data_IF_609369744318
#
_entry.id   IF_609369744318
#
_cell.length_a   1.000
_cell.length_b   1.000
_cell.length_c   1.000
_cell.angle_alpha   90.00
_cell.angle_beta   90.00
_cell.angle_gamma   90.00
#
_symmetry.space_group_name_H-M   'P 1'
#
loop_
_entity.id
_entity.type
_entity.pdbx_description
1 polymer ?
#
# COMPACT_ATOMS: atom_id res chain seq x y z
N UNK A 1 -10.41 1.68 24.38
CA UNK A 1 -8.48 0.88 23.72
C UNK A 1 -7.53 1.61 24.72
N UNK A 2 -6.46 0.98 24.99
CA UNK A 2 -5.42 1.19 25.85
C UNK A 2 -4.35 2.32 25.04
N UNK A 3 -3.59 3.17 25.39
CA UNK A 3 -2.31 3.49 24.64
C UNK A 3 -1.70 2.58 23.83
N UNK A 4 -1.10 1.42 24.34
CA UNK A 4 -0.43 0.70 24.34
C UNK A 4 -1.13 -0.11 22.74
N UNK A 5 -2.21 -0.43 23.14
CA UNK A 5 -3.09 -0.83 21.65
C UNK A 5 -2.89 -0.16 20.18
N UNK A 6 -3.16 1.03 20.53
CA UNK A 6 -3.37 2.16 19.70
C UNK A 6 -1.55 2.27 19.13
N UNK A 7 -0.72 2.26 19.90
CA UNK A 7 0.64 2.26 18.80
C UNK A 7 0.62 0.86 18.16
N UNK A 8 0.26 0.03 18.64
CA UNK A 8 0.68 -1.84 17.77
C UNK A 8 -0.87 -1.74 16.94
N UNK A 9 -1.34 -0.94 16.52
CA UNK A 9 -2.56 -0.39 15.38
C UNK A 9 -1.66 0.55 14.51
N UNK A 10 -1.04 1.25 15.16
CA UNK A 10 -0.32 2.40 13.95
C UNK A 10 0.52 1.64 13.52
N UNK A 11 1.50 0.54 14.09
CA UNK A 11 2.59 0.45 13.40
C UNK A 11 2.31 -0.97 12.56
N UNK A 12 1.24 -1.81 12.84
CA UNK A 12 0.67 -2.52 11.71
C UNK A 12 0.65 -1.88 10.47
N UNK A 13 -0.03 -0.84 10.54
CA UNK A 13 -0.82 0.36 9.69
C UNK A 13 0.56 0.47 9.04
N UNK A 14 1.70 0.91 9.42
CA UNK A 14 3.46 1.46 8.67
C UNK A 14 3.57 0.40 8.36
N UNK A 15 3.61 -0.53 8.95
CA UNK A 15 4.61 -2.07 8.15
C UNK A 15 3.78 -2.80 7.35
N UNK A 16 2.83 -2.72 7.21
CA UNK A 16 1.57 -3.11 5.83
C UNK A 16 1.88 -2.02 4.71
N UNK A 17 1.72 -1.03 5.18
CA UNK A 17 1.83 0.30 3.70
C UNK A 17 3.57 0.08 3.37
N UNK A 18 4.50 0.13 4.20
CA UNK A 18 5.81 0.20 3.33
C UNK A 18 5.66 -1.09 3.03
N UNK A 19 5.37 -2.04 3.36
CA UNK A 19 5.95 -3.31 2.79
C UNK A 19 5.09 -3.44 1.17
N UNK A 20 3.69 -2.93 1.64
CA UNK A 20 2.95 -2.36 0.44
C UNK A 20 3.65 -1.91 -1.08
N UNK A 21 4.23 -0.41 -0.37
CA UNK A 21 5.29 0.65 -1.06
C UNK A 21 6.35 -0.34 -2.01
N UNK A 22 7.22 -1.00 -0.66
CA UNK A 22 8.79 -1.68 -1.62
C UNK A 22 7.96 -2.46 -2.44
N UNK A 23 7.14 -3.12 -2.54
CA UNK A 23 6.29 -4.31 -3.04
C UNK A 23 6.13 -3.36 -4.83
N UNK A 24 5.60 -2.67 -4.60
CA UNK A 24 5.01 -1.66 -5.42
C UNK A 24 6.24 -0.83 -6.68
N UNK A 25 7.22 -0.61 -5.66
CA UNK A 25 8.89 -0.49 -6.23
C UNK A 25 9.02 -1.33 -6.92
N UNK A 26 9.52 -2.53 -6.15
CA UNK A 26 9.93 -3.95 -7.18
C UNK A 26 9.48 -4.22 -8.00
N UNK A 27 7.97 -3.97 -7.98
CA UNK A 27 7.36 -4.42 -9.88
C UNK A 27 7.74 -3.70 -10.55
N UNK A 28 7.89 -2.05 -10.35
CA UNK A 28 8.71 -1.21 -11.47
C UNK A 28 9.66 -1.54 -11.74
N UNK A 29 10.56 -1.47 -11.24
CA UNK A 29 12.01 -2.68 -11.39
C UNK A 29 11.76 -3.79 -12.24
N UNK A 30 10.90 -4.73 -11.72
CA UNK A 30 10.67 -5.47 -12.73
C UNK A 30 10.28 -5.45 -14.23
N UNK A 31 9.17 -4.72 -14.26
CA UNK A 31 8.60 -3.89 -15.67
C UNK A 31 9.58 -3.31 -16.31
N UNK A 32 10.82 -2.42 -15.96
CA UNK A 32 11.51 -1.70 -16.96
C UNK A 32 12.50 -2.88 -17.41
N UNK A 33 12.80 -4.00 -16.72
CA UNK A 33 13.28 -5.27 -17.30
C UNK A 33 12.46 -6.17 -18.28
N UNK A 34 11.21 -5.70 -18.82
CA UNK A 34 10.33 -6.59 -19.20
C UNK A 34 10.01 -8.08 -18.40
N UNK A 35 9.91 -7.78 -17.20
CA UNK A 35 9.87 -8.74 -16.62
C UNK A 35 7.93 -9.16 -15.82
N UNK A 36 7.24 -8.55 -16.92
CA UNK A 36 6.06 -8.64 -16.40
C UNK A 36 5.66 -9.73 -15.78
N UNK A 37 5.46 -11.14 -15.16
CA UNK A 37 5.03 -12.24 -14.79
C UNK A 37 5.43 -11.71 -13.24
N UNK A 38 7.16 -11.39 -12.97
CA UNK A 38 7.68 -11.26 -11.87
C UNK A 38 6.57 -9.81 -11.40
N UNK A 39 6.52 -8.86 -12.36
CA UNK A 39 6.02 -7.27 -11.86
C UNK A 39 4.32 -7.92 -11.42
N UNK A 40 3.78 -8.57 -12.28
CA UNK A 40 2.29 -8.73 -11.61
C UNK A 40 2.46 -9.47 -10.33
N UNK A 41 2.95 -10.21 -10.21
CA UNK A 41 3.11 -10.96 -8.91
C UNK A 41 3.42 -10.35 -7.75
N UNK A 42 4.62 -9.14 -7.86
CA UNK A 42 4.72 -8.28 -6.91
C UNK A 42 3.66 -7.11 -7.11
N UNK A 43 2.65 -6.79 -8.01
CA UNK A 43 1.78 -5.89 -7.59
C UNK A 43 0.67 -6.89 -6.81
N UNK A 44 0.44 -8.30 -7.17
CA UNK A 44 -0.54 -8.84 -6.01
C UNK A 44 -0.27 -9.29 -5.02
N UNK A 45 0.98 -9.39 -4.45
CA UNK A 45 1.20 -9.35 -2.84
C UNK A 45 1.40 -7.58 -2.24
N UNK A 46 1.44 -6.39 -3.30
CA UNK A 46 1.52 -5.38 -2.51
C UNK A 46 0.28 -4.96 -2.49
N UNK A 47 -0.41 -5.57 -3.79
CA UNK A 47 -2.28 -5.24 -3.00
C UNK A 47 -2.64 -5.69 -1.47
N UNK A 48 -2.23 -6.79 -1.37
CA UNK A 48 -2.22 -7.78 -0.39
C UNK A 48 -1.84 -7.55 0.88
N UNK A 49 -1.28 -6.82 0.45
CA UNK A 49 -0.44 -5.77 2.34
C UNK A 49 -1.01 -4.63 2.05
N UNK A 50 -1.47 -3.84 1.31
CA UNK A 50 -2.15 -2.60 1.21
C UNK A 50 -3.62 -2.94 1.82
N UNK A 51 -4.39 -4.14 1.48
CA UNK A 51 -5.96 -4.70 2.11
C UNK A 51 -5.55 -4.72 3.51
N UNK A 52 -4.45 -4.94 3.99
CA UNK A 52 -4.29 -5.82 5.29
C UNK A 52 -4.49 -4.42 6.04
N UNK A 53 -3.51 -3.51 5.37
CA UNK A 53 -3.50 -2.01 6.51
C UNK A 53 -4.72 -1.22 6.34
N UNK A 54 -5.73 -1.36 5.07
CA UNK A 54 -7.07 -0.56 5.14
C UNK A 54 -7.84 -1.39 5.85
N UNK A 55 -7.90 -2.57 5.49
CA UNK A 55 -8.81 -3.16 6.56
C UNK A 55 -8.12 -2.40 8.10
N UNK A 56 -7.79 -2.29 8.76
CA UNK A 56 -7.47 -1.87 10.33
C UNK A 56 -7.70 -0.67 10.10
N UNK A 57 -7.55 0.42 8.95
CA UNK A 57 -8.21 1.39 8.96
C UNK A 57 -9.93 1.54 9.34
N UNK A 58 -10.22 0.95 7.91
CA UNK A 58 -12.08 0.83 8.60
C UNK A 58 -12.29 0.49 9.49
N UNK A 59 -11.73 -0.35 10.12
CA UNK A 59 -12.34 -0.89 11.31
C UNK A 59 -12.24 0.27 12.44
N UNK A 60 -11.26 1.00 12.28
CA UNK A 60 -11.25 1.97 13.18
C UNK A 60 -12.24 3.28 12.75
N UNK A 61 -12.41 3.66 11.65
CA UNK A 61 -13.35 4.34 11.16
C UNK A 61 -14.88 4.06 11.51
N UNK A 62 -14.82 3.02 11.06
CA UNK A 62 -16.10 1.94 11.65
C UNK A 62 -16.68 2.10 13.10
N UNK A 63 -15.62 2.08 14.28
CA UNK A 63 -15.31 2.32 15.19
C UNK A 63 -15.48 3.61 16.21
N UNK A 64 -15.26 5.07 15.30
CA UNK A 64 -15.37 5.87 15.53
C UNK A 64 -17.11 6.46 15.07
N UNK A 65 -17.25 5.65 13.80
CA UNK A 65 -18.40 5.91 13.25
C UNK A 65 -19.70 5.57 14.58
N UNK A 66 -19.20 4.80 15.57
CA UNK A 66 -20.17 3.98 16.23
C UNK A 66 -19.96 4.91 17.49
N UNK A 67 -19.47 5.62 17.64
CA UNK A 67 -19.28 6.88 18.76
C UNK A 67 -18.07 6.47 19.97
N UNK A 68 -17.49 4.99 19.47
CA UNK A 68 -16.16 5.23 20.09
C UNK A 68 -14.80 6.05 20.13
N UNK A 69 -14.37 6.89 20.82
CA UNK A 69 -13.30 7.89 20.69
C UNK A 69 -11.80 7.02 20.82
N UNK A 70 -11.65 7.86 19.48
CA UNK A 70 -10.16 7.27 19.32
C UNK A 70 -9.46 8.56 19.37
N UNK A 71 -7.92 8.74 20.40
CA UNK A 71 -7.12 9.69 20.07
C UNK A 71 -6.04 9.83 18.92
N UNK A 72 -6.40 10.95 18.16
CA UNK A 72 -5.22 11.52 17.40
C UNK A 72 -4.17 11.75 18.11
N UNK A 73 -2.93 11.23 17.42
CA UNK A 73 -1.95 11.22 18.09
C UNK A 73 -0.35 11.85 16.78
N UNK A 74 0.12 11.69 17.20
CA UNK A 74 1.36 11.83 15.96
C UNK A 74 1.69 10.93 15.17
N UNK A 75 1.31 9.83 15.68
CA UNK A 75 1.86 8.14 15.47
C UNK A 75 1.09 7.51 14.47
N UNK A 76 -0.38 8.09 14.76
CA UNK A 76 -1.72 7.97 14.19
C UNK A 76 -1.74 8.71 12.74
N UNK A 77 -1.21 9.83 12.77
CA UNK A 77 -1.12 10.88 11.43
C UNK A 77 0.10 10.24 10.48
N UNK A 78 1.31 9.90 11.24
CA UNK A 78 2.31 9.13 11.04
C UNK A 78 1.92 8.05 10.05
N UNK A 79 1.28 7.00 10.36
CA UNK A 79 0.60 5.85 9.93
C UNK A 79 -0.28 5.83 9.03
N UNK A 80 -1.23 6.95 8.76
CA UNK A 80 -2.46 7.52 7.92
C UNK A 80 -1.51 8.22 6.31
N UNK A 81 -0.34 8.95 6.90
CA UNK A 81 0.63 9.51 5.67
C UNK A 81 1.02 7.91 4.97
N UNK A 82 1.79 7.05 5.63
CA UNK A 82 1.82 5.60 4.72
C UNK A 82 1.31 5.16 4.52
N UNK A 83 -0.11 5.12 4.74
CA UNK A 83 -1.34 4.27 4.20
C UNK A 83 -1.50 5.51 2.70
N UNK A 84 -1.83 6.13 2.90
CA UNK A 84 -1.76 7.25 1.48
C UNK A 84 -0.66 7.14 0.73
N UNK A 85 0.43 7.25 0.99
CA UNK A 85 1.93 6.72 0.71
C UNK A 85 1.32 5.75 -0.39
N UNK A 86 1.11 4.42 0.53
CA UNK A 86 1.39 3.45 -0.62
C UNK A 86 0.15 3.13 -1.48
N UNK A 87 -1.45 3.74 -1.41
CA UNK A 87 -2.00 4.08 -2.40
C UNK A 87 -1.53 4.46 -3.90
N UNK A 88 -0.68 5.68 -3.51
CA UNK A 88 -0.24 6.39 -4.71
C UNK A 88 0.43 5.41 -5.30
N UNK A 89 1.76 4.69 -4.17
CA UNK A 89 2.97 3.97 -5.03
C UNK A 89 1.70 2.65 -5.96
N UNK A 90 0.88 1.88 -5.42
CA UNK A 90 0.21 0.81 -5.82
C UNK A 90 -0.04 1.29 -7.57
N UNK A 91 -0.65 2.61 -7.47
CA UNK A 91 -1.18 2.95 -8.52
C UNK A 91 -0.72 3.89 -9.87
N UNK A 92 0.77 3.72 -9.11
CA UNK A 92 1.32 4.62 -9.92
C UNK A 92 2.30 3.21 -10.46
N UNK A 93 2.26 2.48 -9.58
CA UNK A 93 3.24 0.75 -10.11
C UNK A 93 2.52 0.67 -11.59
N UNK A 94 1.13 0.06 -10.92
CA UNK A 94 0.13 -0.30 -12.15
C UNK A 94 0.17 0.46 -13.69
N UNK A 95 -0.14 1.69 -13.22
CA UNK A 95 -0.03 2.37 -14.79
C UNK A 95 1.51 2.07 -15.28
N UNK A 96 2.79 2.11 -14.49
CA UNK A 96 4.12 2.34 -15.40
C UNK A 96 4.32 0.55 -15.60
N UNK A 97 3.73 -0.38 -15.06
CA UNK A 97 3.72 -1.43 -15.56
C UNK A 97 3.12 -1.60 -16.93
N UNK A 98 1.90 -1.08 -16.82
CA UNK A 98 1.13 -1.04 -18.43
C UNK A 98 1.55 -0.09 -19.63
N UNK A 99 2.12 1.18 -18.88
CA UNK A 99 3.23 1.63 -19.90
C UNK A 99 4.54 0.95 -20.65
N UNK A 100 5.20 0.17 -19.52
CA UNK A 100 6.56 -0.76 -20.18
C UNK A 100 5.44 -1.84 -21.35
N UNK A 101 4.90 -2.33 -21.08
CA UNK A 101 3.98 -3.20 -21.61
C UNK A 101 3.92 -3.06 -22.95
N UNK A 102 3.14 -1.79 -22.97
CA UNK A 102 3.02 -0.84 -24.82
C UNK A 102 4.31 -0.62 -25.04
N UNK A 103 5.14 -0.05 -23.96
CA UNK A 103 6.49 0.33 -25.26
C UNK A 103 6.68 -1.33 -25.47
N UNK A 104 6.85 -2.54 -25.13
CA UNK A 104 7.46 -3.71 -25.20
C UNK A 104 6.55 -3.93 -27.04
N UNK A 105 5.55 -4.15 -26.26
CA UNK A 105 4.64 -4.22 -27.78
C UNK A 105 5.24 -3.42 -28.81
N UNK A 106 5.15 -2.33 -28.55
CA UNK A 106 6.05 -0.94 -30.17
C UNK A 106 7.27 -1.49 -30.47
N UNK A 107 8.36 -2.13 -29.68
CA UNK A 107 9.45 -2.25 -29.88
C UNK A 107 9.34 -3.51 -31.47
N UNK A 108 8.70 -4.33 -31.58
CA UNK A 108 8.75 -4.86 -32.71
C UNK A 108 8.31 -4.07 -33.96
N UNK A 109 7.44 -3.15 -33.88
CA UNK A 109 7.13 -1.94 -35.00
C UNK A 109 7.87 -1.42 -36.09
#
# INVERSE_FOLDING_TARGET
MCIRDRYEIAFQIIVHAGESRSLSTEAMDAAEKYDFEKSEELLEKANEEFLACHQIQTDMLTSEANGEKNEINVIFIHAQDHLTMATMAMDNAKRLVTMYKKMKENEGK
#
